data_IF_938894332667
#
_entry.id   IF_938894332667
#
_cell.length_a   1.000
_cell.length_b   1.000
_cell.length_c   1.000
_cell.angle_alpha   90.00
_cell.angle_beta   90.00
_cell.angle_gamma   90.00
#
_symmetry.space_group_name_H-M   'P 1'
#
loop_
_entity.id
_entity.type
_entity.pdbx_description
1 polymer ?
#
# COMPACT_ATOMS: atom_id res chain seq x y z
N UNK A 1 -24.75 -8.29 -45.87
CA UNK A 1 -23.77 -9.12 -45.46
C UNK A 1 -23.72 -8.16 -44.27
N UNK A 2 -24.06 -8.57 -43.24
CA UNK A 2 -23.50 -7.95 -42.09
C UNK A 2 -22.25 -8.16 -41.54
N UNK A 3 -21.45 -6.88 -41.66
CA UNK A 3 -20.59 -7.06 -40.99
C UNK A 3 -20.43 -7.03 -39.40
N UNK A 4 -19.87 -8.05 -38.84
CA UNK A 4 -19.95 -8.41 -37.58
C UNK A 4 -18.54 -6.93 -37.45
N UNK A 5 -18.70 -6.53 -36.67
CA UNK A 5 -17.95 -5.56 -35.51
C UNK A 5 -17.86 -6.87 -34.52
N UNK A 6 -17.77 -8.15 -34.87
CA UNK A 6 -16.91 -9.08 -33.77
C UNK A 6 -15.44 -8.56 -33.74
N UNK A 7 -15.42 -7.56 -32.84
CA UNK A 7 -14.19 -7.56 -31.65
C UNK A 7 -13.23 -7.92 -32.50
N UNK A 8 -12.24 -6.60 -32.77
CA UNK A 8 -10.92 -6.67 -33.01
C UNK A 8 -10.39 -7.01 -31.70
N UNK A 9 -10.21 -8.47 -31.63
CA UNK A 9 -9.56 -8.79 -30.33
C UNK A 9 -8.33 -8.65 -30.80
N UNK A 10 -8.13 -7.58 -30.37
CA UNK A 10 -6.89 -6.67 -29.68
C UNK A 10 -6.93 -7.14 -28.00
N UNK A 11 -6.46 -8.49 -27.94
CA UNK A 11 -6.15 -8.45 -26.98
C UNK A 11 -4.68 -8.26 -26.66
N UNK A 12 -4.67 -7.15 -26.00
CA UNK A 12 -3.99 -6.24 -25.19
C UNK A 12 -4.25 -6.84 -23.99
N UNK A 13 -3.33 -7.61 -23.68
CA UNK A 13 -3.42 -8.59 -21.96
C UNK A 13 -3.14 -7.17 -21.25
N UNK A 14 -4.06 -6.89 -20.76
CA UNK A 14 -4.14 -5.40 -19.84
C UNK A 14 -3.07 -5.89 -18.98
N UNK A 15 -1.72 -5.03 -18.70
CA UNK A 15 -0.90 -5.32 -18.06
C UNK A 15 -1.41 -4.67 -16.55
N UNK A 16 -1.31 -5.74 -15.62
CA UNK A 16 -1.40 -5.20 -14.37
C UNK A 16 -0.40 -5.27 -13.11
N UNK A 17 -0.38 -3.88 -12.43
CA UNK A 17 0.48 -3.45 -11.73
C UNK A 17 0.13 -3.92 -9.99
N UNK A 18 1.07 -3.90 -8.93
CA UNK A 18 1.43 -3.95 -7.82
C UNK A 18 1.72 -2.37 -7.25
N UNK A 19 1.07 -2.54 -6.06
CA UNK A 19 2.37 -1.48 -5.07
C UNK A 19 2.01 -2.42 -3.93
N UNK A 20 3.14 -1.88 -2.88
CA UNK A 20 3.75 -2.44 -1.96
C UNK A 20 5.15 -1.96 -1.84
N UNK A 21 5.94 -2.54 -0.57
CA UNK A 21 7.23 -3.04 0.09
C UNK A 21 7.18 -3.09 1.30
N UNK A 22 7.42 -2.14 2.24
CA UNK A 22 8.14 -2.34 3.57
C UNK A 22 7.49 -1.01 4.78
N UNK A 23 7.49 -1.26 6.17
CA UNK A 23 7.12 -0.35 6.60
C UNK A 23 7.74 -0.89 8.04
N UNK A 24 8.80 0.10 8.30
CA UNK A 24 9.74 -0.05 9.45
C UNK A 24 9.85 1.50 10.45
N UNK A 25 10.06 1.25 11.86
CA UNK A 25 10.82 2.17 12.56
C UNK A 25 11.78 2.98 12.13
N UNK A 26 11.48 4.58 11.81
CA UNK A 26 12.89 5.46 11.84
C UNK A 26 13.10 5.86 13.48
N UNK A 27 14.22 4.87 13.82
CA UNK A 27 14.38 5.27 14.87
C UNK A 27 15.70 6.44 15.10
N UNK A 28 16.18 6.90 14.32
CA UNK A 28 17.10 7.61 14.50
C UNK A 28 17.01 9.07 13.68
N UNK A 29 15.73 8.82 12.59
CA UNK A 29 14.89 10.00 11.83
C UNK A 29 15.62 10.53 10.91
N UNK A 30 16.50 9.54 9.96
CA UNK A 30 16.89 9.68 8.68
C UNK A 30 15.83 9.99 7.49
N UNK A 31 15.11 9.27 7.74
CA UNK A 31 13.54 8.88 6.42
C UNK A 31 14.42 7.76 5.63
N UNK A 32 15.44 6.82 5.81
CA UNK A 32 16.44 6.40 5.20
C UNK A 32 16.33 5.17 6.05
N UNK A 33 15.95 3.64 4.97
CA UNK A 33 15.75 2.35 5.72
C UNK A 33 17.25 1.86 5.72
N UNK A 34 17.57 1.09 6.97
CA UNK A 34 18.38 0.41 7.08
C UNK A 34 19.73 0.66 7.65
N UNK A 35 19.90 1.98 8.05
CA UNK A 35 20.88 3.04 8.24
C UNK A 35 21.28 2.92 10.04
N UNK A 36 20.52 2.61 10.79
CA UNK A 36 20.50 2.00 12.44
C UNK A 36 19.98 0.90 12.11
N UNK A 37 21.03 -0.46 13.17
CA UNK A 37 20.61 -1.75 13.01
C UNK A 37 19.60 -2.07 14.60
N UNK A 38 19.02 -0.95 14.96
CA UNK A 38 17.44 -0.61 15.70
C UNK A 38 16.45 -0.24 14.75
N UNK A 39 16.71 -0.21 13.88
CA UNK A 39 15.36 0.02 12.36
C UNK A 39 14.73 -1.03 12.71
N UNK A 40 13.46 -1.55 12.67
CA UNK A 40 12.69 -2.91 13.14
C UNK A 40 11.64 -2.80 11.85
N UNK A 41 11.15 -4.24 11.15
CA UNK A 41 9.80 -4.14 10.80
C UNK A 41 9.10 -4.08 11.34
N UNK A 42 7.63 -3.10 11.23
CA UNK A 42 6.54 -3.04 11.89
C UNK A 42 5.63 -4.17 11.03
N UNK A 43 5.09 -4.51 12.02
CA UNK A 43 4.15 -5.85 11.62
C UNK A 43 2.46 -5.15 12.15
N UNK A 44 1.44 -5.64 11.47
CA UNK A 44 -0.16 -5.48 12.09
C UNK A 44 0.03 -3.70 11.36
N UNK A 45 0.58 -3.17 10.83
CA UNK A 45 0.42 -1.53 10.29
C UNK A 45 -1.00 -1.96 9.27
N UNK A 46 -1.93 -1.10 9.53
CA UNK A 46 -3.29 -1.25 8.96
C UNK A 46 -2.78 -0.35 7.36
N UNK A 47 -2.44 -0.53 6.43
CA UNK A 47 -2.36 -0.29 4.63
C UNK A 47 -3.72 -0.62 4.44
N UNK A 48 -4.04 1.27 3.80
CA UNK A 48 -5.76 1.15 3.01
C UNK A 48 -4.82 1.65 1.36
N UNK A 49 -5.31 1.67 0.93
CA UNK A 49 -5.70 1.77 -0.29
C UNK A 49 -6.69 2.51 -1.11
N UNK A 50 -6.87 3.43 -1.63
CA UNK A 50 -7.92 3.78 -2.15
C UNK A 50 -7.67 3.69 -3.76
N UNK A 51 -9.07 3.42 -4.92
CA UNK A 51 -9.04 3.29 -5.92
C UNK A 51 -9.49 4.66 -6.64
N UNK A 52 -9.41 4.79 -7.72
CA UNK A 52 -10.03 5.91 -8.45
C UNK A 52 -11.05 5.96 -8.64
N UNK A 53 -12.18 4.74 -8.29
CA UNK A 53 -13.72 5.26 -8.17
C UNK A 53 -13.72 5.52 -6.22
N UNK A 54 -13.22 5.86 -5.56
CA UNK A 54 -13.17 5.88 -4.44
C UNK A 54 -13.33 5.05 -3.08
N UNK A 55 -13.08 3.57 -3.82
CA UNK A 55 -13.31 2.42 -3.08
C UNK A 55 -12.32 1.83 -2.64
N UNK A 56 -12.32 1.14 -1.35
CA UNK A 56 -10.97 1.15 -0.75
C UNK A 56 -10.72 -0.12 -0.34
N UNK A 57 -9.53 -1.15 -0.68
CA UNK A 57 -9.08 -2.35 0.18
C UNK A 57 -8.26 -2.27 1.17
N UNK A 58 -8.19 -2.78 2.63
CA UNK A 58 -7.32 -2.90 3.17
C UNK A 58 -6.46 -4.10 3.41
N UNK A 59 -4.66 -4.32 4.08
CA UNK A 59 -4.35 -5.19 4.35
C UNK A 59 -3.45 -4.89 5.22
N UNK A 60 -3.22 -5.61 6.21
CA UNK A 60 -2.14 -6.01 7.07
C UNK A 60 -0.14 -6.01 6.91
N UNK A 61 0.51 -4.90 7.22
CA UNK A 61 2.05 -5.42 7.48
C UNK A 61 2.42 -6.56 7.53
N UNK A 62 3.18 -7.98 7.51
CA UNK A 62 3.46 -9.04 7.78
C UNK A 62 4.33 -8.94 9.23
N UNK A 63 4.62 -10.41 8.97
CA UNK A 63 6.08 -9.92 10.27
C UNK A 63 6.86 -9.49 10.32
N UNK A 64 7.62 -9.32 8.79
CA UNK A 64 8.18 -8.57 7.95
C UNK A 64 8.07 -7.24 7.88
N UNK A 65 7.01 -6.68 7.61
CA UNK A 65 7.03 -5.64 7.48
C UNK A 65 5.99 -4.94 6.23
N UNK A 66 6.12 -6.16 5.62
CA UNK A 66 5.53 -5.96 4.03
C UNK A 66 4.37 -6.20 3.84
N UNK A 67 3.76 -5.47 2.43
CA UNK A 67 2.65 -5.31 2.42
C UNK A 67 2.75 -4.91 0.98
N UNK A 68 1.05 -5.63 -0.06
CA UNK A 68 1.12 -5.61 -1.34
C UNK A 68 -0.50 -5.41 -1.59
N UNK A 69 -0.61 -4.77 -2.60
CA UNK A 69 -2.21 -4.46 -3.63
C UNK A 69 -1.69 -5.05 -4.92
N UNK A 70 -1.98 -5.77 -5.20
CA UNK A 70 -2.20 -6.67 -7.16
C UNK A 70 -3.23 -5.95 -7.37
N UNK A 71 -3.08 -6.12 -8.68
CA UNK A 71 -4.09 -6.11 -9.98
C UNK A 71 -4.75 -4.89 -10.46
N UNK A 72 -3.60 -3.99 -10.42
CA UNK A 72 -3.84 -2.49 -10.34
C UNK A 72 -3.94 -2.30 -11.86
N UNK A 73 -4.49 -1.20 -12.34
CA UNK A 73 -4.45 -0.99 -14.05
C UNK A 73 -3.34 0.34 -14.12
N UNK A 74 -3.10 0.43 -14.93
CA UNK A 74 -1.59 1.33 -15.79
C UNK A 74 -2.68 2.76 -15.37
N UNK A 75 -1.69 3.76 -15.32
CA UNK A 75 -2.04 5.31 -15.41
C UNK A 75 -3.35 5.86 -14.84
N UNK A 76 -3.87 4.97 -13.23
CA UNK A 76 -4.74 5.47 -12.72
C UNK A 76 -3.73 6.06 -11.67
N UNK A 77 -4.82 6.56 -10.81
CA UNK A 77 -4.18 7.34 -9.32
C UNK A 77 -4.83 6.51 -8.29
N UNK A 78 -3.88 5.79 -7.28
CA UNK A 78 -4.31 5.54 -6.45
C UNK A 78 -3.40 6.02 -5.32
N UNK A 79 -3.89 5.70 -3.80
CA UNK A 79 -4.02 7.03 -2.70
C UNK A 79 -3.54 5.35 -1.88
N UNK A 80 -2.38 5.76 -0.86
CA UNK A 80 -1.94 4.85 0.34
C UNK A 80 -1.74 5.76 1.45
N UNK A 81 -2.84 4.72 2.06
CA UNK A 81 -2.68 5.50 3.44
C UNK A 81 -2.01 4.76 4.78
N UNK A 82 -1.31 4.87 5.74
CA UNK A 82 -0.84 4.56 7.03
C UNK A 82 -1.73 4.61 8.08
N UNK A 83 -2.19 3.47 8.63
CA UNK A 83 -2.79 3.74 9.92
C UNK A 83 -2.05 2.88 11.40
N UNK A 84 -1.67 3.31 11.95
CA UNK A 84 -0.78 2.51 13.36
C UNK A 84 -1.51 2.90 14.20
N UNK A 85 -2.99 2.25 14.91
CA UNK A 85 -3.70 2.19 16.45
C UNK A 85 -2.79 2.13 17.48
N UNK A 86 -1.14 1.44 17.39
CA UNK A 86 -0.36 1.27 18.27
C UNK A 86 0.20 2.92 18.42
N UNK A 87 0.95 2.95 17.42
CA UNK A 87 1.34 4.14 17.59
C UNK A 87 0.74 5.83 17.86
N UNK A 88 -0.34 5.26 17.59
CA UNK A 88 -1.77 6.28 18.04
C UNK A 88 -2.16 6.08 19.62
N UNK A 89 -2.24 4.92 20.04
CA UNK A 89 -2.38 4.68 21.48
C UNK A 89 -1.26 4.79 22.28
N UNK A 90 -0.31 4.55 21.75
CA UNK A 90 0.80 4.76 22.81
C UNK A 90 1.53 6.36 22.96
N UNK A 91 0.87 6.96 22.12
CA UNK A 91 1.79 8.67 22.32
C UNK A 91 0.31 9.44 22.45
N UNK A 92 -0.54 8.91 22.40
CA UNK A 92 -2.18 9.57 22.86
C UNK A 92 -1.93 9.57 24.40
N UNK A 93 -1.20 9.00 25.12
CA UNK A 93 -1.16 8.56 27.07
C UNK A 93 -0.08 9.40 26.91
N UNK A 94 0.81 10.01 25.65
CA UNK A 94 2.19 11.02 26.31
C UNK A 94 1.85 12.14 25.92
N UNK A 95 0.57 12.35 25.00
CA UNK A 95 0.47 13.92 24.92
C UNK A 95 -0.60 14.51 25.06
N UNK A 96 -1.42 13.64 26.43
CA UNK A 96 -2.45 14.15 27.36
C UNK A 96 -1.89 14.69 28.73
N UNK A 97 -0.56 15.05 28.86
CA UNK A 97 0.14 15.54 30.00
C UNK A 97 0.37 16.96 30.35
#
# INVERSE_FOLDING_TARGET
MTLAVATVLLNLKKKLYKIGDYVWEDVDKDGVQGTDSKEKPMANVLVTLTYPDGTTKSVRTDANGHYEFGGLKDGETYTVKFENANWISSNKSKWNN
#
